data_IF_777290247020
#
_entry.id   IF_777290247020
#
_cell.length_a   1.000
_cell.length_b   1.000
_cell.length_c   1.000
_cell.angle_alpha   90.00
_cell.angle_beta   90.00
_cell.angle_gamma   90.00
#
_symmetry.space_group_name_H-M   'P 1'
#
loop_
_entity.id
_entity.type
_entity.pdbx_description
1 polymer ?
#
# COMPACT_ATOMS: atom_id res chain seq x y z
N UNK A 1 -55.18 -54.06 -3.12
CA UNK A 1 -55.42 -52.86 -4.48
C UNK A 1 -54.44 -51.45 -3.85
N UNK A 2 -52.94 -51.85 -4.58
CA UNK A 2 -51.68 -51.12 -5.03
C UNK A 2 -51.94 -49.52 -4.35
N UNK A 3 -51.25 -48.77 -3.38
CA UNK A 3 -51.30 -47.76 -2.86
C UNK A 3 -49.22 -47.71 -4.15
N UNK A 4 -49.64 -46.49 -4.34
CA UNK A 4 -47.81 -45.94 -5.27
C UNK A 4 -47.76 -44.56 -3.87
N UNK A 5 -46.42 -44.91 -3.39
CA UNK A 5 -45.65 -44.29 -2.79
C UNK A 5 -44.75 -43.11 -3.73
N UNK A 6 -44.98 -41.95 -3.63
CA UNK A 6 -44.08 -41.11 -4.09
C UNK A 6 -42.82 -40.62 -3.78
N UNK A 7 -41.71 -40.93 -3.71
CA UNK A 7 -40.35 -40.60 -3.34
C UNK A 7 -40.13 -38.68 -3.65
N UNK A 8 -40.44 -38.00 -3.01
CA UNK A 8 -39.97 -36.67 -2.96
C UNK A 8 -38.70 -36.66 -2.83
N UNK A 9 -37.90 -36.75 -3.92
CA UNK A 9 -36.38 -35.91 -3.77
C UNK A 9 -36.00 -34.65 -3.82
N UNK A 10 -35.03 -34.36 -2.54
CA UNK A 10 -34.70 -33.06 -2.17
C UNK A 10 -33.55 -32.85 -3.12
N UNK A 11 -33.76 -31.93 -4.24
CA UNK A 11 -32.20 -31.36 -4.52
C UNK A 11 -31.16 -30.28 -4.03
N UNK A 12 -30.48 -30.79 -3.05
CA UNK A 12 -29.51 -29.63 -2.16
C UNK A 12 -28.53 -29.16 -3.33
N UNK A 13 -28.87 -27.99 -3.69
CA UNK A 13 -28.22 -27.38 -4.34
C UNK A 13 -26.57 -26.69 -3.33
N UNK A 14 -25.78 -27.31 -3.71
CA UNK A 14 -24.32 -27.63 -3.24
C UNK A 14 -24.03 -26.00 -3.97
N UNK A 15 -24.00 -25.07 -2.84
CA UNK A 15 -22.78 -23.55 -3.51
C UNK A 15 -21.45 -23.88 -3.24
N UNK A 16 -20.75 -24.46 -3.98
CA UNK A 16 -19.32 -24.74 -4.18
C UNK A 16 -18.83 -23.31 -4.06
N UNK A 17 -18.49 -22.48 -2.48
CA UNK A 17 -17.09 -21.36 -2.53
C UNK A 17 -16.55 -22.13 -3.20
N UNK A 18 -15.61 -21.59 -4.12
CA UNK A 18 -14.67 -21.35 -4.29
C UNK A 18 -13.25 -20.61 -3.76
N UNK A 19 -12.83 -21.11 -2.22
CA UNK A 19 -12.10 -20.64 -1.81
C UNK A 19 -10.59 -20.83 -2.82
N UNK A 20 -10.14 -19.64 -3.60
CA UNK A 20 -9.43 -19.71 -4.24
C UNK A 20 -7.84 -19.49 -3.43
N UNK A 21 -7.37 -20.79 -2.89
CA UNK A 21 -6.29 -20.68 -2.43
C UNK A 21 -4.90 -20.13 -3.04
N UNK A 22 -4.85 -18.38 -2.53
CA UNK A 22 -3.55 -18.29 -3.24
C UNK A 22 -2.58 -18.55 -3.05
N UNK A 23 -2.01 -19.84 -4.41
CA UNK A 23 -0.54 -20.44 -4.10
C UNK A 23 0.62 -19.70 -3.78
N UNK A 24 1.16 -20.57 -2.59
CA UNK A 24 2.45 -20.11 -2.57
C UNK A 24 3.72 -19.51 -4.20
N UNK A 25 3.05 -19.87 -4.84
CA UNK A 25 3.85 -19.25 -6.24
C UNK A 25 3.50 -18.09 -6.73
N UNK A 26 2.62 -17.71 -6.30
CA UNK A 26 2.28 -16.33 -6.32
C UNK A 26 2.65 -14.84 -5.92
N UNK A 27 3.33 -15.47 -4.73
CA UNK A 27 4.62 -14.49 -3.53
C UNK A 27 6.01 -15.07 -3.87
N UNK A 28 5.86 -15.53 -5.27
CA UNK A 28 7.57 -16.14 -5.66
C UNK A 28 8.01 -15.46 -7.35
N UNK A 29 6.77 -14.38 -7.27
CA UNK A 29 7.36 -13.59 -8.32
C UNK A 29 8.56 -12.72 -8.32
N UNK A 30 9.74 -13.97 -8.06
CA UNK A 30 11.18 -13.01 -8.31
C UNK A 30 11.86 -13.98 -8.21
N UNK A 31 11.44 -15.07 -9.23
CA UNK A 31 12.80 -16.02 -9.33
C UNK A 31 12.65 -16.96 -10.97
N UNK A 32 14.09 -16.94 -11.28
CA UNK A 32 14.32 -17.85 -12.47
C UNK A 32 13.82 -17.41 -14.02
N UNK A 33 14.64 -16.07 -14.77
CA UNK A 33 14.64 -16.15 -15.83
C UNK A 33 14.15 -14.87 -16.66
N UNK A 34 14.47 -13.93 -15.96
CA UNK A 34 14.91 -12.21 -16.96
C UNK A 34 14.46 -12.07 -17.51
N UNK A 35 12.91 -11.60 -17.70
CA UNK A 35 12.14 -10.63 -18.57
C UNK A 35 12.53 -9.10 -17.21
N UNK A 36 13.54 -8.31 -17.66
CA UNK A 36 13.47 -7.10 -16.78
C UNK A 36 12.38 -6.70 -16.88
N UNK A 37 11.53 -6.02 -15.99
CA UNK A 37 10.37 -5.70 -15.94
C UNK A 37 10.33 -4.24 -16.70
N UNK A 38 9.47 -4.09 -17.46
CA UNK A 38 9.71 -2.84 -18.19
C UNK A 38 8.96 -1.49 -17.57
N UNK A 39 10.08 -0.65 -16.71
CA UNK A 39 10.07 0.35 -15.99
C UNK A 39 9.66 1.77 -16.84
N UNK A 40 9.41 1.63 -18.18
CA UNK A 40 9.37 2.91 -19.03
C UNK A 40 8.35 3.62 -18.20
N UNK A 41 8.24 5.02 -17.68
CA UNK A 41 6.96 5.38 -18.16
C UNK A 41 5.11 4.76 -19.02
N UNK A 42 5.64 4.66 -20.28
CA UNK A 42 4.66 4.23 -21.30
C UNK A 42 3.92 2.90 -21.00
N UNK A 43 4.84 1.93 -20.32
CA UNK A 43 3.80 0.63 -19.96
C UNK A 43 3.35 0.77 -18.33
N UNK A 44 3.83 1.60 -17.64
CA UNK A 44 3.65 1.66 -16.42
C UNK A 44 2.33 2.88 -16.52
N UNK A 45 2.45 3.62 -16.79
CA UNK A 45 1.15 4.67 -16.81
C UNK A 45 0.22 3.96 -16.59
N UNK A 46 -0.61 5.00 -15.12
CA UNK A 46 -2.27 4.71 -15.12
C UNK A 46 -3.11 6.14 -14.34
N UNK A 47 -3.88 5.82 -15.18
CA UNK A 47 -4.97 7.22 -14.85
C UNK A 47 -5.52 7.20 -13.47
N UNK A 48 -5.09 8.20 -12.42
CA UNK A 48 -5.10 8.35 -10.87
C UNK A 48 -6.62 8.29 -10.57
N UNK A 49 -7.03 7.91 -9.60
CA UNK A 49 -8.52 8.05 -9.23
C UNK A 49 -8.66 7.79 -7.66
N UNK A 50 -9.65 8.41 -7.13
CA UNK A 50 -10.31 8.30 -6.08
C UNK A 50 -10.78 7.35 -5.49
N UNK A 51 -10.03 7.26 -4.08
CA UNK A 51 -10.28 5.40 -3.23
C UNK A 51 -11.32 6.12 -2.89
N UNK A 52 -11.12 6.93 -1.34
CA UNK A 52 -12.10 7.77 -0.55
C UNK A 52 -12.17 8.99 -0.49
N UNK A 53 -13.18 9.36 0.17
CA UNK A 53 -13.03 11.13 -0.12
C UNK A 53 -12.03 11.92 0.31
N UNK A 54 -10.92 11.49 1.20
CA UNK A 54 -9.63 12.14 1.13
C UNK A 54 -8.71 11.14 0.75
N UNK A 55 -8.54 10.18 -0.08
CA UNK A 55 -7.51 9.24 -0.28
C UNK A 55 -7.75 8.88 -1.74
N UNK A 56 -6.40 9.39 -2.64
CA UNK A 56 -6.43 9.44 -4.16
C UNK A 56 -5.38 8.53 -4.45
N UNK A 57 -5.29 7.45 -5.06
CA UNK A 57 -4.15 6.81 -5.93
C UNK A 57 -3.48 7.85 -7.17
N UNK A 58 -2.31 7.72 -7.10
CA UNK A 58 -1.44 8.94 -8.48
C UNK A 58 -0.26 7.66 -8.61
N UNK A 59 -0.42 6.98 -8.42
CA UNK A 59 0.72 5.99 -8.95
C UNK A 59 0.72 5.01 -9.88
N UNK A 60 1.48 4.75 -10.76
CA UNK A 60 1.93 3.63 -11.63
C UNK A 60 1.39 2.05 -11.38
N UNK A 61 1.44 1.52 -12.29
CA UNK A 61 1.12 -0.13 -12.47
C UNK A 61 1.62 -1.12 -10.97
N UNK A 62 2.95 -1.08 -10.99
CA UNK A 62 4.03 -1.80 -10.73
C UNK A 62 4.19 -0.66 -8.95
N UNK A 63 4.15 -0.09 -8.96
CA UNK A 63 4.12 0.69 -7.45
C UNK A 63 3.03 1.88 -7.35
N UNK A 64 2.33 1.92 -5.92
CA UNK A 64 1.57 2.84 -5.38
C UNK A 64 2.00 4.22 -5.14
N UNK A 65 1.70 4.95 -5.68
CA UNK A 65 1.89 6.22 -5.05
C UNK A 65 0.46 7.01 -4.21
N UNK A 66 0.34 7.58 -2.76
CA UNK A 66 -1.13 7.68 -2.60
C UNK A 66 -1.16 9.32 -2.41
N UNK A 67 -2.21 10.05 -2.68
CA UNK A 67 -2.34 11.28 -2.06
C UNK A 67 -3.24 11.65 -0.95
N UNK A 68 -3.17 11.90 0.04
CA UNK A 68 -3.72 12.25 0.78
C UNK A 68 -4.20 13.65 1.14
N UNK A 69 -5.74 14.31 1.18
CA UNK A 69 -5.91 15.49 0.94
C UNK A 69 -6.62 15.97 2.61
N UNK A 70 -6.21 17.02 3.28
CA UNK A 70 -6.15 17.17 4.36
C UNK A 70 -6.92 18.84 4.33
N UNK A 71 -7.35 19.72 5.52
CA UNK A 71 -7.66 21.02 5.31
C UNK A 71 -7.04 21.96 5.33
N UNK A 72 -5.57 21.39 5.40
CA UNK A 72 -4.36 22.26 5.56
C UNK A 72 -3.21 21.97 4.28
N UNK A 73 -3.56 21.03 3.30
CA UNK A 73 -2.81 20.49 1.93
C UNK A 73 -2.69 19.24 2.30
N UNK A 74 -1.74 19.02 1.25
CA UNK A 74 -1.91 17.48 0.80
C UNK A 74 -0.50 16.76 1.34
N UNK A 75 -0.64 15.49 1.28
CA UNK A 75 0.23 14.70 2.28
C UNK A 75 0.93 13.38 1.15
N UNK A 76 1.84 13.42 0.59
CA UNK A 76 1.75 12.39 -0.91
C UNK A 76 2.82 10.78 0.07
N UNK A 77 2.42 9.57 -0.47
CA UNK A 77 3.00 8.73 0.40
C UNK A 77 3.53 7.61 -0.97
N UNK A 78 4.89 7.45 -0.90
CA UNK A 78 6.11 7.61 -2.17
C UNK A 78 5.94 8.22 -3.44
N UNK A 79 7.40 7.76 -4.08
CA UNK A 79 7.29 9.27 -5.10
C UNK A 79 7.64 8.63 -6.32
N UNK A 80 7.61 7.23 -6.29
CA UNK A 80 8.09 6.73 -7.83
C UNK A 80 9.65 6.36 -7.91
N UNK A 81 9.67 6.23 -9.57
CA UNK A 81 11.10 6.10 -9.94
C UNK A 81 11.47 7.42 -10.28
N UNK A 82 12.86 7.69 -10.14
CA UNK A 82 13.45 8.81 -10.61
C UNK A 82 13.86 9.07 -11.65
N UNK A 83 13.46 8.35 -13.08
CA UNK A 83 13.50 8.37 -14.15
C UNK A 83 13.18 9.73 -15.14
N UNK A 84 13.43 9.55 -16.25
CA UNK A 84 13.01 10.64 -16.51
C UNK A 84 11.43 10.67 -16.85
N UNK A 85 10.79 11.42 -16.93
CA UNK A 85 9.48 12.48 -16.66
C UNK A 85 8.35 11.98 -15.59
N UNK A 86 9.07 10.75 -14.37
CA UNK A 86 8.00 10.50 -13.46
C UNK A 86 7.69 11.52 -12.71
N UNK A 87 8.44 12.77 -12.24
CA UNK A 87 8.31 13.45 -12.00
C UNK A 87 6.95 14.51 -12.24
N UNK A 88 7.07 14.41 -13.23
CA UNK A 88 6.05 15.42 -14.08
C UNK A 88 4.03 14.42 -14.34
N UNK A 89 4.75 13.61 -14.73
CA UNK A 89 3.69 12.31 -14.30
C UNK A 89 2.97 12.15 -13.03
N UNK A 90 3.55 12.29 -11.70
CA UNK A 90 3.00 12.37 -10.50
C UNK A 90 2.52 14.11 -10.46
N UNK A 91 2.97 14.73 -11.08
CA UNK A 91 2.46 16.54 -10.71
C UNK A 91 1.12 16.61 -11.55
N UNK A 92 1.25 15.78 -12.97
CA UNK A 92 0.31 15.82 -13.50
C UNK A 92 -0.99 14.99 -13.19
N UNK A 93 -1.04 13.95 -12.63
CA UNK A 93 -1.82 13.17 -11.98
C UNK A 93 -2.77 13.88 -10.89
N UNK A 94 -1.89 14.39 -9.52
CA UNK A 94 -2.55 15.39 -9.17
C UNK A 94 -3.36 16.78 -9.70
N UNK A 95 -2.87 17.35 -10.61
CA UNK A 95 -3.29 18.36 -11.26
C UNK A 95 -4.46 17.30 -12.26
N UNK A 96 -4.30 16.60 -12.61
CA UNK A 96 -5.85 15.76 -13.41
C UNK A 96 -7.10 15.72 -12.21
N UNK A 97 -6.70 15.46 -11.12
CA UNK A 97 -7.81 15.32 -9.64
C UNK A 97 -8.69 16.86 -9.90
N UNK A 98 -7.85 18.08 -9.77
CA UNK A 98 -8.08 19.09 -9.33
C UNK A 98 -7.28 19.26 -8.22
N UNK A 99 -5.85 19.20 -7.95
CA UNK A 99 -5.34 19.82 -6.97
C UNK A 99 -4.39 20.04 -7.53
N UNK A 100 -3.53 21.14 -6.33
CA UNK A 100 -2.60 21.81 -7.32
C UNK A 100 -0.67 21.13 -6.11
N UNK A 101 0.06 20.98 -7.42
CA UNK A 101 0.81 20.10 -6.05
C UNK A 101 1.69 21.14 -5.41
N UNK A 102 1.60 22.41 -5.53
CA UNK A 102 2.18 23.58 -4.59
C UNK A 102 1.78 23.67 -3.05
N UNK A 103 0.54 22.52 -3.10
CA UNK A 103 -0.07 22.24 -1.97
C UNK A 103 0.11 21.18 -0.76
N UNK A 104 1.56 20.40 -1.95
CA UNK A 104 2.29 19.70 -1.19
C UNK A 104 2.80 20.10 0.35
N UNK A 105 2.43 19.76 1.36
CA UNK A 105 3.57 19.70 2.61
C UNK A 105 4.27 18.65 3.03
N UNK A 106 3.99 17.46 3.14
CA UNK A 106 4.71 16.59 3.38
C UNK A 106 4.53 15.08 2.41
N UNK A 107 5.89 14.76 1.97
CA UNK A 107 5.94 13.66 1.55
C UNK A 107 6.40 12.19 2.52
N UNK A 108 5.78 10.89 2.64
CA UNK A 108 6.33 10.10 3.45
C UNK A 108 6.93 8.59 2.37
N UNK A 109 8.24 8.75 2.49
CA UNK A 109 8.83 7.05 1.89
C UNK A 109 8.54 5.93 3.06
N UNK A 110 7.94 5.20 2.26
CA UNK A 110 7.65 3.91 3.18
C UNK A 110 8.96 3.62 2.97
N UNK A 111 9.40 3.22 2.10
CA UNK A 111 10.86 2.61 2.41
C UNK A 111 12.12 2.47 1.34
N UNK A 112 13.22 2.89 1.51
CA UNK A 112 14.31 3.25 1.10
C UNK A 112 14.49 2.67 -0.54
N UNK A 113 14.28 1.53 -1.09
CA UNK A 113 14.01 1.65 -2.07
C UNK A 113 13.75 2.37 -3.63
N UNK A 114 14.44 2.37 -4.38
CA UNK A 114 13.83 3.34 -5.38
C UNK A 114 12.84 4.11 -6.40
N UNK A 115 12.01 2.79 -6.32
CA UNK A 115 10.50 2.77 -6.46
C UNK A 115 9.65 3.02 -5.98
N UNK A 116 9.98 3.47 -5.00
CA UNK A 116 9.53 4.29 -3.99
C UNK A 116 10.01 5.67 -3.58
N UNK A 117 10.95 6.00 -2.91
CA UNK A 117 11.89 7.61 -2.78
C UNK A 117 12.73 8.22 -4.33
N UNK A 118 12.43 7.43 -5.60
CA UNK A 118 13.40 7.55 -6.76
C UNK A 118 13.08 9.13 -7.43
N UNK A 119 11.63 9.83 -7.56
CA UNK A 119 11.02 10.96 -7.44
C UNK A 119 11.20 12.33 -6.08
N UNK A 120 11.63 11.61 -5.22
CA UNK A 120 11.79 12.75 -3.50
C UNK A 120 12.90 14.13 -4.10
N UNK A 121 13.67 13.54 -4.66
CA UNK A 121 14.46 15.10 -4.96
C UNK A 121 13.91 15.93 -5.87
N UNK A 122 13.56 15.48 -7.04
CA UNK A 122 12.42 16.32 -8.26
C UNK A 122 11.56 17.12 -7.29
N UNK A 123 10.78 16.40 -6.48
CA UNK A 123 9.34 17.05 -5.74
C UNK A 123 10.10 17.77 -5.00
N UNK A 124 11.20 17.79 -4.10
CA UNK A 124 11.60 18.58 -3.36
C UNK A 124 11.78 20.10 -3.92
N UNK A 125 12.81 20.03 -4.65
CA UNK A 125 13.43 21.00 -5.56
C UNK A 125 12.25 21.94 -6.03
N UNK A 126 11.04 21.20 -6.50
CA UNK A 126 9.86 21.88 -6.83
C UNK A 126 8.58 22.59 -6.24
N UNK A 127 8.65 21.39 -4.96
CA UNK A 127 7.75 22.14 -3.84
C UNK A 127 8.30 22.35 -2.72
N UNK A 128 7.67 22.93 -1.67
CA UNK A 128 8.19 23.03 -0.11
C UNK A 128 8.05 22.25 0.93
N UNK A 129 7.49 20.81 0.10
CA UNK A 129 7.18 19.82 0.87
C UNK A 129 8.37 19.36 1.68
N UNK A 130 8.07 18.80 2.97
CA UNK A 130 9.24 18.08 3.75
C UNK A 130 9.11 16.67 3.52
N UNK A 131 10.19 16.13 3.27
CA UNK A 131 10.27 14.40 2.97
C UNK A 131 11.09 13.84 4.19
N UNK A 132 10.07 13.02 4.83
CA UNK A 132 10.15 12.03 5.71
C UNK A 132 10.11 10.36 5.31
N UNK A 133 11.73 10.00 5.94
CA UNK A 133 11.78 8.35 6.03
C UNK A 133 12.07 8.32 7.68
N UNK A 134 12.35 6.70 7.45
CA UNK A 134 13.45 6.20 8.80
C UNK A 134 14.10 6.44 8.70
N UNK A 135 15.11 6.61 9.57
CA UNK A 135 16.53 6.28 10.15
C UNK A 135 17.56 5.32 9.09
N UNK A 136 17.11 4.23 8.66
CA UNK A 136 17.39 2.79 8.43
C UNK A 136 17.95 3.52 6.92
N UNK A 137 16.31 4.03 7.06
CA UNK A 137 16.07 3.85 5.00
C UNK A 137 16.84 5.23 4.59
N UNK A 138 16.47 6.36 5.37
CA UNK A 138 17.77 7.37 4.96
C UNK A 138 18.80 7.38 4.76
N UNK A 139 19.42 6.13 5.37
CA UNK A 139 20.93 5.87 5.08
C UNK A 139 21.38 4.92 3.84
N UNK A 140 20.20 3.95 3.64
CA UNK A 140 19.97 3.61 2.17
C UNK A 140 19.80 4.21 0.78
N UNK A 141 18.92 5.04 0.87
CA UNK A 141 18.83 6.49 -0.05
C UNK A 141 19.98 7.04 -0.16
N UNK A 142 20.87 7.61 1.21
CA UNK A 142 22.18 8.06 0.52
C UNK A 142 22.97 7.53 -0.15
N UNK A 143 23.19 6.03 0.55
CA UNK A 143 23.75 4.59 -0.07
C UNK A 143 23.81 4.26 -1.65
N UNK A 144 22.52 4.46 -2.40
CA UNK A 144 21.87 4.49 -3.17
C UNK A 144 22.70 4.89 -4.64
N UNK A 145 22.98 4.26 -5.72
CA UNK A 145 23.86 5.08 -6.92
C UNK A 145 22.89 5.32 -7.94
N UNK A 146 22.58 6.40 -8.22
CA UNK A 146 22.13 6.31 -9.90
C UNK A 146 20.69 7.05 -9.84
N UNK A 147 20.24 7.64 -8.74
CA UNK A 147 19.22 8.47 -8.32
C UNK A 147 19.78 9.79 -7.14
N UNK A 148 19.29 10.75 -7.48
CA UNK A 148 20.04 11.94 -6.76
C UNK A 148 18.93 11.67 -5.24
N UNK A 149 19.94 11.70 -4.17
CA UNK A 149 18.85 11.56 -2.80
C UNK A 149 18.15 13.12 -2.25
N UNK A 150 17.08 13.02 -2.08
CA UNK A 150 16.62 14.19 -1.20
C UNK A 150 17.32 14.65 -0.34
N UNK A 151 16.74 15.97 -0.26
CA UNK A 151 17.79 16.44 1.75
C UNK A 151 16.65 15.70 2.67
N UNK A 152 17.65 14.99 3.80
CA UNK A 152 16.92 14.86 4.38
C UNK A 152 16.20 15.69 5.92
N UNK A 153 14.93 15.91 5.54
CA UNK A 153 14.52 16.50 6.20
C UNK A 153 13.79 16.09 7.77
N UNK A 154 13.18 15.17 7.82
CA UNK A 154 12.45 14.66 8.93
C UNK A 154 12.52 12.97 8.63
N UNK A 155 13.28 12.91 9.93
CA UNK A 155 13.49 11.51 10.77
C UNK A 155 12.00 10.97 11.48
N UNK A 156 11.33 9.99 10.26
CA UNK A 156 10.28 9.15 11.18
C UNK A 156 10.71 8.17 12.08
N UNK A 157 10.34 8.14 13.52
CA UNK A 157 10.17 6.99 14.74
C UNK A 157 9.32 6.39 14.86
N UNK A 158 9.49 5.41 15.77
CA UNK A 158 8.41 4.40 16.01
C UNK A 158 7.25 5.01 16.39
N UNK A 159 5.82 5.21 16.62
CA UNK A 159 4.76 5.62 16.89
C UNK A 159 4.64 7.68 17.20
N UNK A 160 5.47 7.85 16.04
CA UNK A 160 5.42 9.01 15.31
C UNK A 160 4.18 9.05 15.19
N UNK A 161 3.77 10.72 15.16
CA UNK A 161 2.72 11.25 14.60
C UNK A 161 2.43 12.34 14.05
N UNK A 162 1.99 12.33 12.56
CA UNK A 162 2.28 13.81 11.38
C UNK A 162 0.52 13.81 11.76
N UNK A 163 -0.09 15.21 11.71
CA UNK A 163 -0.89 16.53 12.32
C UNK A 163 -0.76 17.30 10.86
N UNK A 164 -1.96 17.28 10.23
CA UNK A 164 -2.14 18.29 9.25
C UNK A 164 -3.36 18.74 8.84
N UNK A 165 -3.88 19.92 9.21
CA UNK A 165 -5.49 20.11 9.04
C UNK A 165 -6.09 19.05 10.03
N UNK A 166 -6.94 18.46 9.30
CA UNK A 166 -8.32 17.71 10.06
C UNK A 166 -7.65 16.02 9.82
N UNK A 167 -6.73 15.81 9.83
CA UNK A 167 -5.75 14.42 9.88
C UNK A 167 -4.67 13.99 10.24
N UNK A 168 -4.55 12.79 10.89
CA UNK A 168 -3.62 12.47 11.46
C UNK A 168 -2.97 11.12 11.26
N UNK A 169 -1.69 11.07 11.07
CA UNK A 169 -0.94 9.83 10.36
C UNK A 169 -0.31 9.27 11.71
N UNK A 170 -0.70 8.04 11.80
CA UNK A 170 0.75 7.22 12.96
C UNK A 170 0.88 6.58 12.14
N UNK A 171 2.88 6.36 12.53
CA UNK A 171 3.61 5.71 11.97
C UNK A 171 4.32 4.63 12.66
N UNK A 172 4.10 3.50 12.17
CA UNK A 172 5.36 1.93 12.71
C UNK A 172 6.36 1.56 11.65
N UNK A 173 7.24 1.65 12.47
CA UNK A 173 8.66 1.11 12.33
C UNK A 173 8.28 -0.41 12.21
N UNK A 174 7.98 -1.09 10.99
CA UNK A 174 8.01 -2.41 10.40
C UNK A 174 8.79 -3.12 9.72
N UNK A 175 10.28 -3.23 10.11
CA UNK A 175 11.36 -4.16 9.45
C UNK A 175 11.09 -5.26 8.58
N UNK A 176 12.62 -5.48 7.68
CA UNK A 176 11.69 -6.70 6.94
C UNK A 176 12.28 -6.60 5.59
N UNK A 177 11.02 -5.45 5.02
CA UNK A 177 11.94 -5.46 2.91
C UNK A 177 13.35 -4.29 3.33
N UNK A 178 13.04 -3.17 4.52
CA UNK A 178 14.47 -2.91 4.30
C UNK A 178 14.28 -2.71 6.00
N UNK A 179 15.42 -2.63 6.31
CA UNK A 179 15.38 -2.01 7.74
C UNK A 179 15.02 -1.09 8.37
N UNK A 180 13.66 0.36 7.62
CA UNK A 180 13.50 1.43 8.16
C UNK A 180 11.73 1.30 7.19
N UNK A 181 11.29 0.59 7.17
CA UNK A 181 10.21 0.83 6.73
C UNK A 181 9.17 1.01 7.61
N UNK A 182 8.28 1.72 6.83
CA UNK A 182 7.06 2.89 7.31
C UNK A 182 6.18 2.72 7.50
N UNK A 183 5.25 1.96 8.37
CA UNK A 183 3.91 1.88 7.80
C UNK A 183 3.19 2.98 8.54
N UNK A 184 1.62 2.48 7.73
CA UNK A 184 0.98 4.24 8.32
C UNK A 184 -0.65 3.33 8.92
N UNK A 185 -0.84 3.94 9.60
CA UNK A 185 -2.65 3.93 10.30
C UNK A 185 -2.85 5.88 9.82
N UNK A 186 -4.32 5.11 9.35
CA UNK A 186 -4.39 7.10 9.19
C UNK A 186 -6.41 6.77 8.95
N UNK A 187 -6.75 7.62 8.64
CA UNK A 187 -8.62 7.87 8.42
C UNK A 187 -8.21 8.07 6.89
N UNK A 188 -9.42 7.13 6.17
CA UNK A 188 -10.10 7.71 5.33
C UNK A 188 -11.77 7.46 5.66
N UNK A 189 -12.59 8.26 4.51
CA UNK A 189 -14.14 8.55 4.53
C UNK A 189 -14.43 8.45 3.32
N UNK A 190 -15.67 7.68 3.65
CA UNK A 190 -16.65 7.20 2.73
C UNK A 190 -17.94 7.83 2.47
N UNK A 191 -18.59 9.01 1.95
CA UNK A 191 -19.47 9.77 2.06
C UNK A 191 -19.35 10.33 3.41
N UNK A 192 -18.38 10.74 4.10
CA UNK A 192 -18.60 11.58 5.34
C UNK A 192 -17.83 10.50 6.72
N UNK A 193 -18.96 8.81 6.36
CA UNK A 193 -18.04 7.82 7.43
C UNK A 193 -16.72 7.76 7.42
N UNK A 194 -16.10 7.62 8.16
CA UNK A 194 -14.43 7.66 8.90
C UNK A 194 -14.80 6.01 9.41
N UNK A 195 -13.31 5.73 8.52
CA UNK A 195 -13.03 4.16 8.22
C UNK A 195 -11.62 4.39 9.04
N UNK A 196 -10.73 3.63 9.82
CA UNK A 196 -9.10 3.52 9.71
C UNK A 196 -8.47 2.29 8.42
N UNK A 197 -7.78 2.94 8.22
CA UNK A 197 -6.93 2.62 7.11
C UNK A 197 -5.68 2.07 7.36
N UNK A 198 -4.88 1.66 7.48
CA UNK A 198 -3.91 0.55 7.20
C UNK A 198 -2.48 0.38 5.98
N UNK A 199 -1.66 1.44 5.63
CA UNK A 199 -0.55 0.96 5.03
C UNK A 199 0.75 0.08 5.15
N UNK A 200 0.91 -0.69 5.01
CA UNK A 200 1.77 -1.81 5.12
C UNK A 200 3.01 -1.41 3.63
N UNK A 201 4.13 -1.31 4.73
CA UNK A 201 5.06 -0.01 3.77
C UNK A 201 6.16 -0.88 3.02
N UNK A 202 5.78 -1.89 3.48
CA UNK A 202 7.01 -3.37 2.56
C UNK A 202 6.33 -4.90 2.85
N UNK A 203 6.45 -5.33 1.89
CA UNK A 203 5.69 -6.85 1.64
C UNK A 203 5.88 -8.01 2.02
N UNK A 204 7.40 -8.12 2.06
CA UNK A 204 7.81 -9.16 3.00
C UNK A 204 8.89 -9.09 2.77
N UNK A 205 10.15 -9.92 4.00
CA UNK A 205 11.30 -9.67 4.23
C UNK A 205 11.99 -10.22 3.48
N UNK A 206 13.24 -9.45 3.04
CA UNK A 206 14.30 -9.26 2.26
C UNK A 206 15.53 -10.36 2.69
N UNK A 207 15.72 -10.81 3.56
CA UNK A 207 16.59 -11.38 4.21
C UNK A 207 16.56 -12.74 4.61
N UNK A 208 17.41 -13.72 5.11
CA UNK A 208 17.54 -14.98 5.01
C UNK A 208 17.89 -15.13 6.34
N UNK A 209 18.53 -14.52 7.14
CA UNK A 209 18.66 -14.86 8.54
C UNK A 209 17.66 -14.45 9.38
N UNK A 210 17.71 -15.58 10.05
CA UNK A 210 16.62 -15.89 10.94
C UNK A 210 16.27 -14.96 12.17
N UNK A 211 17.93 -13.71 12.79
CA UNK A 211 16.80 -12.84 13.16
C UNK A 211 16.56 -11.61 12.61
N UNK A 212 16.42 -11.37 11.42
CA UNK A 212 16.01 -10.38 10.50
C UNK A 212 14.20 -11.24 10.35
N UNK A 213 14.34 -12.18 10.29
CA UNK A 213 12.73 -12.76 9.72
C UNK A 213 12.16 -13.17 11.34
N UNK A 214 12.66 -12.78 12.52
CA UNK A 214 11.99 -13.02 13.41
C UNK A 214 11.74 -11.73 13.62
N UNK A 215 12.33 -11.02 13.77
CA UNK A 215 12.07 -8.89 13.70
C UNK A 215 10.63 -8.91 12.74
N UNK A 216 10.96 -8.89 11.31
CA UNK A 216 9.87 -8.88 10.56
C UNK A 216 8.56 -9.51 11.09
N UNK A 217 8.54 -10.49 11.54
CA UNK A 217 7.26 -11.39 12.45
C UNK A 217 7.14 -10.62 13.38
N UNK A 218 7.82 -10.39 14.31
CA UNK A 218 7.47 -9.23 15.37
C UNK A 218 6.86 -7.81 15.08
N UNK A 219 7.55 -7.51 14.41
CA UNK A 219 6.48 -6.15 13.82
C UNK A 219 5.27 -6.62 12.91
N UNK A 220 4.99 -7.69 12.77
CA UNK A 220 3.61 -8.11 11.85
C UNK A 220 2.92 -8.42 13.37
N UNK A 221 3.05 -9.22 14.44
CA UNK A 221 2.54 -9.30 15.48
C UNK A 221 2.27 -8.04 16.12
N UNK A 222 2.92 -6.80 16.14
CA UNK A 222 2.59 -5.58 16.64
C UNK A 222 1.35 -4.88 15.50
N UNK A 223 1.38 -4.77 14.60
CA UNK A 223 0.46 -4.26 13.34
C UNK A 223 -0.80 -5.29 13.95
N UNK A 224 -0.42 -6.86 13.92
CA UNK A 224 -1.71 -7.27 14.11
C UNK A 224 -2.76 -6.95 15.23
N UNK A 225 -1.67 -6.44 16.19
CA UNK A 225 -2.48 -6.17 17.87
C UNK A 225 -2.95 -4.47 17.26
N UNK A 226 -3.17 -3.69 16.42
CA UNK A 226 -4.30 -2.79 16.03
C UNK A 226 -5.54 -3.04 16.04
N UNK A 227 -6.35 -2.41 16.64
CA UNK A 227 -7.72 -3.09 16.73
C UNK A 227 -8.33 -1.99 15.57
N UNK A 228 -9.35 -2.21 15.22
CA UNK A 228 -10.00 -1.72 14.13
C UNK A 228 -9.79 -1.06 12.91
N UNK A 229 -8.83 -1.76 12.49
CA UNK A 229 -8.15 -1.90 11.12
C UNK A 229 -9.10 -2.07 10.25
N UNK A 230 -10.06 -1.50 9.25
CA UNK A 230 -10.79 -1.88 7.74
C UNK A 230 -10.95 -1.61 6.87
N UNK A 231 -9.36 -0.95 6.54
CA UNK A 231 -9.05 -0.42 5.37
C UNK A 231 -7.62 -1.20 5.31
N UNK A 232 -7.01 -1.93 4.39
CA UNK A 232 -5.92 -2.08 4.15
C UNK A 232 -5.44 -1.53 2.83
N UNK A 233 -4.31 -1.43 2.74
CA UNK A 233 -3.54 -0.62 1.93
C UNK A 233 -2.37 -0.73 1.41
N UNK A 234 -1.88 -1.17 0.19
CA UNK A 234 -0.40 -1.64 -0.05
C UNK A 234 0.44 -1.09 -0.99
N UNK A 235 1.80 -0.33 -1.02
CA UNK A 235 2.45 0.16 -1.68
C UNK A 235 2.79 -0.41 -2.79
N UNK A 236 2.38 -1.55 -3.44
CA UNK A 236 2.31 -1.90 -4.42
C UNK A 236 1.00 -2.77 -5.15
N UNK A 237 0.47 -2.07 -6.14
CA UNK A 237 -1.07 -2.49 -6.33
C UNK A 237 -1.71 -4.03 -6.71
N UNK A 238 -0.39 -4.79 -6.99
CA UNK A 238 -0.94 -6.40 -7.12
C UNK A 238 -0.75 -6.90 -5.50
N UNK A 239 -0.48 -6.57 -4.53
CA UNK A 239 -0.59 -6.96 -3.54
C UNK A 239 -1.96 -6.87 -2.71
N UNK A 240 -2.55 -6.00 -3.08
CA UNK A 240 -4.00 -5.75 -2.35
C UNK A 240 -5.25 -5.99 -3.31
N UNK A 241 -4.81 -6.29 -4.74
CA UNK A 241 -5.66 -6.07 -6.20
C UNK A 241 -5.82 -4.64 -6.62
N UNK A 242 -5.36 -4.00 -5.66
CA UNK A 242 -5.79 -2.31 -6.09
C UNK A 242 -7.15 -2.04 -6.83
N UNK A 243 -6.24 -2.39 -8.46
CA UNK A 243 -7.29 -2.02 -9.09
C UNK A 243 -8.53 -2.88 -9.67
N UNK A 244 -8.20 -3.98 -9.37
CA UNK A 244 -9.62 -4.71 -9.40
C UNK A 244 -10.77 -4.04 -8.33
N UNK A 245 -10.31 -3.72 -7.29
CA UNK A 245 -11.16 -2.97 -6.02
C UNK A 245 -11.58 -1.59 -6.80
N UNK A 246 -10.89 -0.86 -7.62
CA UNK A 246 -11.41 0.18 -7.81
C UNK A 246 -12.43 -0.28 -9.02
N UNK A 247 -12.05 -1.08 -10.01
CA UNK A 247 -12.95 -1.06 -10.98
C UNK A 247 -14.35 -1.68 -10.01
N UNK A 248 -14.24 -2.58 -9.22
CA UNK A 248 -15.66 -2.42 -8.17
C UNK A 248 -16.08 -1.31 -7.38
N UNK A 249 -15.50 -0.38 -7.24
CA UNK A 249 -15.49 1.14 -6.90
C UNK A 249 -16.66 1.60 -7.67
N UNK A 250 -15.71 1.96 -9.27
CA UNK A 250 -16.45 2.43 -10.21
C UNK A 250 -18.00 2.11 -10.83
N UNK A 251 -17.71 0.64 -10.32
CA UNK A 251 -19.48 0.16 -10.39
C UNK A 251 -20.74 0.02 -9.54
N UNK A 252 -19.67 0.49 -8.03
CA UNK A 252 -20.65 0.80 -6.92
C UNK A 252 -21.81 1.37 -7.02
N UNK A 253 -22.82 0.60 -6.81
CA UNK A 253 -24.30 1.60 -6.65
C UNK A 253 -24.40 2.51 -4.92
N UNK A 254 -25.24 3.23 -4.99
CA UNK A 254 -25.56 3.98 -4.16
C UNK A 254 -25.79 3.05 -2.77
N UNK A 255 -25.73 2.61 -1.97
CA UNK A 255 -25.85 2.00 -0.43
C UNK A 255 -24.76 0.23 0.10
N UNK A 256 -24.45 0.37 -1.37
CA UNK A 256 -23.67 -1.07 -1.16
C UNK A 256 -22.22 -0.42 -0.55
N UNK A 257 -21.46 -1.90 -0.32
CA UNK A 257 -20.58 -1.63 1.01
C UNK A 257 -19.36 -1.15 -0.31
N UNK A 258 -18.33 -0.41 0.09
CA UNK A 258 -17.22 -0.01 -0.28
C UNK A 258 -15.86 -1.00 -0.50
N UNK A 259 -15.78 -1.54 -1.71
CA UNK A 259 -14.84 -2.32 -2.17
C UNK A 259 -13.19 -2.56 -1.28
N UNK A 260 -12.99 -1.06 -1.01
CA UNK A 260 -11.59 -1.26 0.11
C UNK A 260 -12.28 -1.44 1.92
N UNK A 261 -13.45 -1.63 2.63
CA UNK A 261 -13.41 -1.55 3.59
C UNK A 261 -13.66 -3.07 3.41
N UNK A 262 -12.81 -3.91 4.15
CA UNK A 262 -12.61 -5.29 4.24
C UNK A 262 -12.02 -5.62 5.57
N UNK A 263 -12.45 -5.66 7.18
CA UNK A 263 -11.59 -5.49 7.86
C UNK A 263 -11.55 -7.12 8.48
N UNK A 264 -11.85 -7.89 8.19
CA UNK A 264 -11.45 -9.28 8.00
C UNK A 264 -10.72 -9.83 7.47
N UNK A 265 -10.35 -9.39 5.85
CA UNK A 265 -9.87 -9.33 4.81
C UNK A 265 -7.91 -9.00 5.62
N UNK A 266 -7.80 -8.01 6.02
CA UNK A 266 -6.90 -7.05 7.14
C UNK A 266 -6.05 -8.42 7.62
N UNK A 267 -6.74 -8.50 8.91
CA UNK A 267 -6.34 -9.62 9.76
C UNK A 267 -5.89 -11.34 9.17
N UNK A 268 -6.55 -11.30 8.52
CA UNK A 268 -6.10 -12.86 8.03
C UNK A 268 -5.00 -13.09 6.92
N UNK A 269 -4.78 -11.50 6.05
CA UNK A 269 -3.58 -11.51 5.04
C UNK A 269 -2.40 -10.81 6.76
N UNK A 270 -2.37 -10.68 7.71
CA UNK A 270 -1.50 -10.31 8.48
C UNK A 270 -0.78 -12.14 9.12
N UNK A 271 -2.60 -12.77 9.35
CA UNK A 271 -2.14 -14.17 10.04
C UNK A 271 -1.38 -15.32 8.69
N UNK A 272 -1.68 -15.30 7.71
CA UNK A 272 -1.16 -15.73 6.28
C UNK A 272 0.20 -15.38 6.43
N UNK A 273 0.67 -13.65 6.49
CA UNK A 273 1.89 -13.40 6.24
C UNK A 273 2.88 -13.95 7.29
N UNK A 274 2.25 -14.13 8.50
CA UNK A 274 3.42 -14.58 9.79
C UNK A 274 3.28 -15.99 9.89
N UNK A 275 2.63 -16.86 9.61
CA UNK A 275 2.44 -18.23 8.94
C UNK A 275 3.71 -18.68 7.83
N UNK A 276 3.39 -17.98 7.05
CA UNK A 276 4.16 -18.07 5.58
C UNK A 276 5.57 -17.40 5.82
N UNK A 277 5.79 -16.66 6.59
CA UNK A 277 6.84 -16.41 6.79
C UNK A 277 8.03 -17.53 8.32
N UNK A 278 7.16 -18.15 9.07
CA UNK A 278 7.95 -18.84 9.77
C UNK A 278 7.97 -20.06 8.91
N UNK A 279 7.08 -20.62 8.00
CA UNK A 279 7.64 -21.99 7.83
C UNK A 279 8.82 -21.51 6.44
N UNK A 280 9.15 -20.39 6.56
CA UNK A 280 10.65 -20.18 5.94
C UNK A 280 12.02 -20.07 7.33
N UNK A 281 11.67 -20.47 8.31
CA UNK A 281 12.54 -20.62 9.41
C UNK A 281 12.64 -22.30 9.70
N UNK A 282 12.01 -22.81 9.41
CA UNK A 282 12.46 -24.68 9.25
C UNK A 282 13.24 -25.00 8.01
#
# INVERSE_FOLDING_TARGET
MTGYCTKATSLALGMLICCGTVSAQEQAGMGAEGSQRDISLEAQAREPFQIFDNLYFVGIEFVASFMITTSDGLILIDTLYGDEGYGDYLFNNIRSLGFDPADLKYVVITHGHRDHYGGAHELQERTDAIIGAAEADWTLIQAELGYPAPERDWVIEQDDTLILGNTTLRFDITPGHTPGVVSIEFPVFDQGREHKAYLHGGSAPRTSEPAGIREFIDGLERVKAIEGIEVRIANHPFIDNLFERAEALARRQPGEAHPFVAPEAFYAWIDNLITNTEESLE
#
